data_IF_253383680611
#
_entry.id   IF_253383680611
#
_cell.length_a   1.000
_cell.length_b   1.000
_cell.length_c   1.000
_cell.angle_alpha   90.00
_cell.angle_beta   90.00
_cell.angle_gamma   90.00
#
_symmetry.space_group_name_H-M   'P 1'
#
loop_
_entity.id
_entity.type
_entity.pdbx_description
1 polymer ?
#
# COMPACT_ATOMS: atom_id res chain seq x y z
N UNK A 1 -6.33 -16.71 -46.91
CA UNK A 1 -6.59 -16.45 -45.63
C UNK A 1 -5.20 -17.12 -45.23
N UNK A 2 -4.29 -16.57 -44.50
CA UNK A 2 -3.15 -16.83 -44.12
C UNK A 2 -2.60 -17.53 -42.93
N UNK A 3 -2.32 -18.94 -42.74
CA UNK A 3 -2.24 -19.49 -41.85
C UNK A 3 -1.19 -19.43 -40.47
N UNK A 4 -0.68 -18.40 -41.18
CA UNK A 4 0.41 -17.85 -40.10
C UNK A 4 -0.20 -16.98 -39.18
N UNK A 5 -0.79 -16.49 -39.94
CA UNK A 5 -1.64 -15.03 -39.02
C UNK A 5 -2.45 -15.81 -38.49
N UNK A 6 -3.41 -17.06 -38.09
CA UNK A 6 -4.20 -17.66 -37.59
C UNK A 6 -3.70 -17.94 -36.72
N UNK A 7 -2.57 -19.08 -36.38
CA UNK A 7 -1.70 -19.45 -35.38
C UNK A 7 -0.95 -18.05 -34.48
N UNK A 8 -0.75 -16.93 -35.03
CA UNK A 8 -0.44 -16.09 -34.26
C UNK A 8 -1.41 -15.64 -33.15
N UNK A 9 -2.74 -15.49 -33.77
CA UNK A 9 -3.46 -15.01 -33.47
C UNK A 9 -4.17 -16.25 -31.94
N UNK A 10 -3.95 -17.16 -31.78
CA UNK A 10 -4.81 -18.26 -31.56
C UNK A 10 -3.03 -18.79 -30.22
N UNK A 11 -2.19 -18.20 -30.44
CA UNK A 11 -0.96 -18.75 -29.47
C UNK A 11 -0.92 -17.29 -28.25
N UNK A 12 -1.79 -15.65 -28.67
CA UNK A 12 -1.30 -14.54 -27.86
C UNK A 12 -2.66 -14.79 -27.11
N UNK A 13 -3.53 -15.49 -27.39
CA UNK A 13 -4.70 -15.70 -26.65
C UNK A 13 -4.92 -16.94 -25.32
N UNK A 14 -4.12 -17.46 -25.75
CA UNK A 14 -3.98 -18.23 -24.73
C UNK A 14 -3.08 -18.42 -23.78
N UNK A 15 -1.94 -17.00 -24.13
CA UNK A 15 -0.96 -16.44 -22.87
C UNK A 15 -1.71 -15.72 -21.80
N UNK A 16 -3.06 -15.20 -22.19
CA UNK A 16 -3.24 -14.25 -21.15
C UNK A 16 -4.22 -14.56 -20.70
N UNK A 17 -4.45 -16.41 -20.60
CA UNK A 17 -5.60 -16.70 -19.74
C UNK A 17 -4.55 -17.67 -18.54
N UNK A 18 -3.29 -17.45 -18.30
CA UNK A 18 -2.44 -17.76 -17.42
C UNK A 18 -2.43 -16.99 -16.06
N UNK A 19 -2.87 -16.19 -16.47
CA UNK A 19 -1.89 -14.47 -15.27
C UNK A 19 -3.48 -14.50 -14.05
N UNK A 20 -4.73 -15.16 -13.64
CA UNK A 20 -5.25 -14.67 -13.27
C UNK A 20 -4.92 -15.72 -11.54
N UNK A 21 -4.29 -16.25 -11.50
CA UNK A 21 -4.34 -17.67 -10.26
C UNK A 21 -3.21 -17.32 -9.38
N UNK A 22 -2.85 -15.90 -9.37
CA UNK A 22 -2.54 -15.35 -7.79
C UNK A 22 -3.06 -14.97 -7.00
N UNK A 23 -4.27 -14.34 -6.99
CA UNK A 23 -5.40 -13.23 -6.11
C UNK A 23 -6.27 -14.58 -5.67
N UNK A 24 -6.71 -15.77 -5.81
CA UNK A 24 -7.49 -16.66 -4.93
C UNK A 24 -6.58 -17.38 -4.31
N UNK A 25 -4.66 -17.25 -4.26
CA UNK A 25 -4.00 -18.16 -3.48
C UNK A 25 -4.06 -17.02 -2.27
N UNK A 26 -4.40 -16.13 -2.02
CA UNK A 26 -3.59 -15.03 -1.26
C UNK A 26 -4.92 -14.77 -0.24
N UNK A 27 -5.80 -15.02 -0.96
CA UNK A 27 -7.13 -15.51 -0.23
C UNK A 27 -7.35 -16.33 0.58
N UNK A 28 -7.06 -17.41 -0.16
CA UNK A 28 -7.33 -18.53 0.62
C UNK A 28 -6.23 -18.63 1.98
N UNK A 29 -4.96 -18.03 1.99
CA UNK A 29 -3.86 -18.18 2.91
C UNK A 29 -4.41 -17.32 3.88
N UNK A 30 -5.53 -16.54 3.85
CA UNK A 30 -5.85 -15.39 4.83
C UNK A 30 -7.00 -15.95 5.32
N UNK A 31 -8.14 -16.70 5.30
CA UNK A 31 -9.28 -17.46 5.46
C UNK A 31 -9.18 -18.72 5.63
N UNK A 32 -10.14 -19.57 7.05
CA UNK A 32 -10.16 -20.79 6.61
C UNK A 32 -11.54 -21.84 5.95
N UNK A 33 -11.07 -22.77 6.14
CA UNK A 33 -12.30 -23.97 5.50
C UNK A 33 -13.63 -23.35 5.47
N UNK A 34 -13.95 -22.41 6.29
CA UNK A 34 -15.19 -21.35 6.20
C UNK A 34 -15.29 -20.23 5.84
N UNK A 35 -14.35 -19.77 4.79
CA UNK A 35 -14.14 -18.58 4.31
C UNK A 35 -14.09 -17.22 5.36
N UNK A 36 -13.48 -17.45 6.59
CA UNK A 36 -13.07 -16.86 7.93
C UNK A 36 -11.68 -16.35 8.52
N UNK A 37 -11.29 -14.94 8.14
CA UNK A 37 -10.53 -14.66 8.24
C UNK A 37 -9.60 -15.29 9.24
N UNK A 38 -8.54 -15.67 9.52
CA UNK A 38 -7.41 -16.53 10.62
C UNK A 38 -6.44 -15.68 10.93
N UNK A 39 -5.94 -14.77 10.09
CA UNK A 39 -4.98 -13.77 10.31
C UNK A 39 -5.37 -13.12 11.99
N UNK A 40 -4.26 -11.97 12.70
CA UNK A 40 -4.03 -11.68 13.88
C UNK A 40 -5.41 -10.47 13.42
N UNK A 41 -5.94 -10.19 14.53
CA UNK A 41 -6.91 -9.26 14.41
C UNK A 41 -6.37 -7.49 14.06
N UNK A 42 -7.26 -7.37 13.53
CA UNK A 42 -6.68 -5.51 13.10
C UNK A 42 -6.64 -5.35 14.18
N UNK A 43 -7.40 -5.21 15.55
CA UNK A 43 -6.87 -4.33 16.86
C UNK A 43 -5.81 -5.38 17.81
N UNK A 44 -6.03 -6.28 17.04
CA UNK A 44 -4.33 -6.96 17.96
C UNK A 44 -2.83 -6.18 16.77
N UNK A 45 -3.46 -5.68 15.80
CA UNK A 45 -2.22 -5.70 15.07
C UNK A 45 -2.41 -4.13 15.61
N UNK A 46 -3.14 -2.77 14.99
CA UNK A 46 -3.30 -1.92 15.89
C UNK A 46 -2.08 -1.83 17.50
N UNK A 47 -3.01 -2.59 18.12
CA UNK A 47 -2.40 -2.53 19.71
C UNK A 47 -0.71 -3.16 19.88
N UNK A 48 -0.34 -3.81 18.83
CA UNK A 48 1.20 -4.20 18.19
C UNK A 48 1.77 -2.79 17.91
N UNK A 49 0.92 -2.06 17.18
CA UNK A 49 2.19 -0.61 16.91
C UNK A 49 1.72 0.37 17.48
N UNK A 50 0.22 0.66 18.54
CA UNK A 50 0.01 1.89 18.86
C UNK A 50 1.23 1.60 20.48
N UNK A 51 2.48 2.37 20.31
CA UNK A 51 3.48 2.32 21.67
C UNK A 51 2.99 3.30 22.77
N UNK A 52 2.41 4.35 22.62
CA UNK A 52 2.16 5.73 23.28
C UNK A 52 1.06 5.23 24.02
N UNK A 53 0.16 4.43 23.66
CA UNK A 53 -1.42 4.19 23.70
C UNK A 53 -2.43 5.21 23.40
N UNK A 54 -1.91 5.79 23.05
CA UNK A 54 -2.97 6.83 22.55
C UNK A 54 -4.38 6.20 21.80
N UNK A 55 -4.54 5.32 21.41
CA UNK A 55 -5.54 4.07 20.91
C UNK A 55 -5.61 4.05 19.06
N UNK A 56 -4.48 4.46 18.64
CA UNK A 56 -4.22 4.52 17.32
C UNK A 56 -3.23 4.24 16.98
N UNK A 57 -2.75 3.56 15.52
CA UNK A 57 -1.34 3.72 15.46
C UNK A 57 -0.63 5.07 14.74
N UNK A 58 -0.03 6.08 15.14
CA UNK A 58 0.30 7.24 13.90
C UNK A 58 1.61 6.20 12.47
N UNK A 59 2.20 7.41 11.87
CA UNK A 59 3.10 7.11 10.68
C UNK A 59 4.52 6.69 11.21
N UNK A 60 4.75 6.73 12.32
CA UNK A 60 6.36 6.70 12.75
C UNK A 60 6.31 5.74 13.22
N UNK A 61 5.51 5.36 14.03
CA UNK A 61 4.68 3.71 15.00
C UNK A 61 4.76 2.54 13.82
N UNK A 62 3.83 2.80 12.82
CA UNK A 62 3.33 2.03 11.36
C UNK A 62 4.85 1.47 11.03
N UNK A 63 5.84 2.82 10.45
CA UNK A 63 7.33 2.77 9.94
C UNK A 63 7.70 1.63 11.06
N UNK A 64 8.24 2.03 12.42
CA UNK A 64 9.05 1.48 12.96
C UNK A 64 8.37 0.13 13.34
N UNK A 65 7.07 -0.41 13.01
CA UNK A 65 6.49 -2.02 13.41
C UNK A 65 6.82 -2.99 12.25
N UNK A 66 6.57 -1.85 10.43
CA UNK A 66 7.26 -2.76 9.31
C UNK A 66 8.55 -2.72 9.29
N UNK A 67 9.12 -1.74 9.76
CA UNK A 67 10.98 -1.85 10.08
C UNK A 67 11.23 -3.30 10.98
N UNK A 68 10.83 -3.23 12.20
CA UNK A 68 10.57 -4.44 12.91
C UNK A 68 10.32 -5.88 12.45
N UNK A 69 9.46 -5.71 11.18
CA UNK A 69 9.36 -7.34 11.00
C UNK A 69 9.88 -7.72 9.37
N UNK A 70 10.02 -6.46 8.62
CA UNK A 70 10.61 -6.85 7.43
C UNK A 70 12.56 -6.33 7.58
N UNK A 71 12.72 -5.31 8.28
CA UNK A 71 14.37 -5.14 8.34
C UNK A 71 14.00 -3.87 7.89
N UNK A 72 15.47 -3.13 8.49
CA UNK A 72 15.69 -1.77 8.26
C UNK A 72 15.67 -1.35 7.18
N UNK A 73 14.56 0.23 6.67
CA UNK A 73 14.71 0.97 5.57
C UNK A 73 13.44 0.09 4.49
N UNK A 74 12.46 -0.92 4.91
CA UNK A 74 11.72 -1.35 4.05
C UNK A 74 10.32 0.00 3.72
N UNK A 75 10.38 -0.72 2.35
CA UNK A 75 9.69 0.38 1.60
C UNK A 75 9.87 2.12 2.07
N UNK A 76 11.14 2.71 1.95
CA UNK A 76 11.57 3.76 2.67
C UNK A 76 11.22 4.73 1.94
N UNK A 77 10.81 4.66 0.39
CA UNK A 77 10.02 6.00 -0.08
C UNK A 77 8.83 6.32 -0.37
N UNK A 78 8.02 5.12 0.00
CA UNK A 78 6.70 5.25 0.77
C UNK A 78 6.35 6.06 1.90
N UNK A 79 7.32 5.23 2.75
CA UNK A 79 6.91 5.85 4.24
C UNK A 79 7.34 7.06 4.31
N UNK A 80 8.63 7.56 3.77
CA UNK A 80 9.09 8.88 3.59
C UNK A 80 7.90 10.13 2.75
N UNK A 81 6.93 9.55 2.17
CA UNK A 81 6.00 10.26 1.55
C UNK A 81 4.90 10.56 2.45
N UNK A 82 5.04 9.47 3.47
CA UNK A 82 3.25 8.99 4.36
C UNK A 82 3.92 10.23 5.98
N UNK A 83 5.14 10.22 6.49
CA UNK A 83 5.73 11.09 6.77
C UNK A 83 5.48 12.31 6.40
N UNK A 84 5.74 12.61 5.32
CA UNK A 84 6.34 13.91 4.93
C UNK A 84 4.54 14.32 4.44
N UNK A 85 3.45 13.39 4.39
CA UNK A 85 1.92 13.95 4.33
C UNK A 85 1.49 14.57 5.78
N UNK A 86 2.14 13.90 6.85
CA UNK A 86 1.73 13.67 8.10
C UNK A 86 2.36 15.02 8.86
N UNK A 87 3.31 14.96 8.58
CA UNK A 87 4.05 16.36 8.72
C UNK A 87 4.15 17.12 8.27
N UNK A 88 2.58 17.84 7.83
CA UNK A 88 1.91 18.78 6.97
C UNK A 88 2.94 19.41 5.82
N UNK A 89 3.37 18.11 5.28
CA UNK A 89 3.91 18.97 3.91
C UNK A 89 2.76 18.80 2.24
N UNK A 90 2.23 18.09 2.75
CA UNK A 90 0.64 17.59 1.70
C UNK A 90 -0.02 19.85 1.07
N UNK A 91 0.31 20.43 2.17
CA UNK A 91 -0.38 21.87 1.20
C UNK A 91 0.60 22.77 0.74
N UNK A 92 1.61 22.42 0.19
CA UNK A 92 2.66 23.10 -0.55
C UNK A 92 2.43 23.38 -1.70
N UNK A 93 0.48 23.78 -1.86
CA UNK A 93 0.61 24.05 -3.33
C UNK A 93 1.25 25.86 -3.54
N UNK A 94 1.90 25.94 -4.91
CA UNK A 94 2.60 26.91 -4.71
C UNK A 94 1.87 28.45 -5.08
N UNK A 95 0.65 28.52 -4.82
CA UNK A 95 -0.53 29.58 -4.44
C UNK A 95 -0.27 30.23 -2.48
N UNK A 96 0.05 29.15 -1.86
CA UNK A 96 0.19 29.22 -0.38
C UNK A 96 1.68 30.45 0.11
N UNK A 97 2.42 30.62 -1.46
CA UNK A 97 3.48 31.47 -1.18
C UNK A 97 2.78 33.04 -1.30
N UNK A 98 1.84 33.14 -2.52
CA UNK A 98 1.40 34.08 -3.08
C UNK A 98 0.23 35.34 -2.02
N UNK A 99 -0.65 34.26 -1.07
CA UNK A 99 -1.35 34.95 0.25
C UNK A 99 -0.72 35.20 1.11
N UNK A 100 0.73 35.58 1.27
CA UNK A 100 1.42 36.33 2.62
C UNK A 100 2.23 37.53 1.98
N UNK A 101 2.20 37.69 0.66
CA UNK A 101 3.23 38.49 0.20
C UNK A 101 1.89 39.83 -0.27
N UNK A 102 0.73 39.85 0.35
CA UNK A 102 0.63 41.06 -0.16
C UNK A 102 -0.22 41.66 1.80
N UNK A 103 0.89 42.29 2.24
CA UNK A 103 0.88 42.92 3.25
C UNK A 103 2.16 43.80 3.15
N UNK A 104 1.24 44.96 1.91
CA UNK A 104 2.01 46.22 1.65
C UNK A 104 0.60 46.93 1.78
N UNK A 105 -0.13 47.19 3.11
CA UNK A 105 -0.40 48.62 3.22
C UNK A 105 -1.13 48.88 4.86
#
# INVERSE_FOLDING_TARGET
MNKRLLIVTLGLSLATLASSANADAVLDYLTDFNGKYIGPSLEDNVRRMDTDKNGFADVFEVRAFLELQHGAGYEKQLLDKWEASASGKSCSTPFAKELYSDKTY
#
